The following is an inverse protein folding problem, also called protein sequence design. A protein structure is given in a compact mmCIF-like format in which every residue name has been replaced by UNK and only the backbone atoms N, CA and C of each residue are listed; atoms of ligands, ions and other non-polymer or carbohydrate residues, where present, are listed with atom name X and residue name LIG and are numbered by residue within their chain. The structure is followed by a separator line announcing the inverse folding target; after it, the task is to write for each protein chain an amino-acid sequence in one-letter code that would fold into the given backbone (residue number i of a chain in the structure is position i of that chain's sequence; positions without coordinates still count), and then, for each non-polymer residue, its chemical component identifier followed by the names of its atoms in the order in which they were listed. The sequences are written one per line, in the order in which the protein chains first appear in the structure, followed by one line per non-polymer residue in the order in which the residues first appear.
data_IF_130560407746
#
_entry.id   IF_130560407746
#
_cell.length_a   1.000
_cell.length_b   1.000
_cell.length_c   1.000
_cell.angle_alpha   90.00
_cell.angle_beta   90.00
_cell.angle_gamma   90.00
#
_symmetry.space_group_name_H-M   'P 1'
#
loop_
_entity.id
_entity.type
_entity.pdbx_description
1 polymer ?
#
# COMPACT_ATOMS: atom_id res chain seq x y z
N UNK A 1 -18.08 34.26 -6.39
CA UNK A 1 -18.40 35.25 -7.29
C UNK A 1 -16.76 35.70 -8.23
N UNK A 2 -15.48 35.77 -6.99
CA UNK A 2 -14.77 36.94 -7.57
C UNK A 2 -13.98 35.65 -8.74
N UNK A 3 -13.69 34.86 -8.07
CA UNK A 3 -13.10 33.81 -9.28
C UNK A 3 -13.49 33.88 -10.97
N UNK A 4 -14.49 34.00 -11.11
CA UNK A 4 -15.36 34.08 -11.88
C UNK A 4 -15.64 35.18 -12.85
N UNK A 5 -15.18 36.63 -12.16
CA UNK A 5 -14.94 37.77 -12.45
C UNK A 5 -13.46 38.03 -12.71
N UNK A 6 -12.78 37.54 -12.18
CA UNK A 6 -10.93 37.55 -12.70
C UNK A 6 -11.20 36.94 -13.84
N UNK A 7 -11.35 35.56 -14.38
CA UNK A 7 -11.25 34.94 -15.21
C UNK A 7 -11.95 35.52 -16.41
N UNK A 8 -13.10 36.32 -16.59
CA UNK A 8 -13.93 37.15 -17.88
C UNK A 8 -12.38 38.65 -17.79
N UNK A 9 -12.06 39.09 -16.91
CA UNK A 9 -11.15 40.08 -16.91
C UNK A 9 -9.60 39.83 -17.65
N UNK A 10 -9.10 38.64 -18.03
CA UNK A 10 -8.08 38.34 -18.39
C UNK A 10 -8.50 37.76 -20.04
N UNK A 11 -9.69 38.22 -20.65
CA UNK A 11 -10.21 37.47 -21.83
C UNK A 11 -10.53 38.86 -23.03
N UNK A 12 -10.24 40.27 -22.47
CA UNK A 12 -10.63 41.22 -23.55
C UNK A 12 -9.44 42.26 -23.76
N UNK A 13 -8.42 42.10 -23.29
CA UNK A 13 -6.84 42.50 -23.59
C UNK A 13 -5.54 41.74 -23.85
N UNK A 14 -5.78 41.25 -25.30
CA UNK A 14 -4.60 41.14 -26.34
C UNK A 14 -4.86 41.11 -27.39
N UNK A 15 -4.05 42.30 -27.83
CA UNK A 15 -4.18 42.68 -29.88
C UNK A 15 -3.40 41.27 -30.37
N UNK A 16 -4.44 41.36 -31.43
CA UNK A 16 -3.78 40.86 -32.67
C UNK A 16 -2.33 40.24 -32.90
N UNK A 17 -2.12 38.87 -33.29
CA UNK A 17 -0.72 38.39 -33.93
C UNK A 17 -0.21 37.63 -33.02
N UNK A 18 -0.80 36.34 -32.42
CA UNK A 18 0.38 35.43 -32.43
C UNK A 18 -0.36 34.14 -32.64
N UNK A 19 0.09 32.82 -33.77
CA UNK A 19 -1.16 31.88 -33.52
C UNK A 19 -0.67 30.80 -32.83
N UNK A 20 -1.13 31.04 -31.49
CA UNK A 20 -1.33 30.23 -30.15
C UNK A 20 -2.70 29.25 -30.73
N UNK A 21 -2.41 28.32 -30.76
CA UNK A 21 -3.97 27.38 -30.62
C UNK A 21 -4.21 27.32 -29.08
N UNK A 22 -5.19 28.00 -28.93
CA UNK A 22 -5.70 28.11 -27.40
C UNK A 22 -6.94 27.11 -27.48
N UNK A 23 -6.97 26.45 -26.86
CA UNK A 23 -7.99 25.21 -26.92
C UNK A 23 -8.78 25.44 -25.84
N UNK A 24 -9.64 26.67 -26.38
CA UNK A 24 -11.20 27.22 -25.61
C UNK A 24 -11.76 26.07 -25.19
N UNK A 25 -11.06 25.90 -23.63
CA UNK A 25 -12.42 24.97 -22.77
C UNK A 25 -13.73 24.92 -22.92
N UNK A 26 -14.17 24.45 -23.27
CA UNK A 26 -15.90 25.37 -23.18
C UNK A 26 -16.35 24.07 -22.28
N UNK A 27 -16.48 24.98 -21.21
CA UNK A 27 -17.34 24.62 -19.89
C UNK A 27 -18.64 23.68 -19.03
N UNK A 28 -19.32 24.25 -20.39
CA UNK A 28 -20.49 23.46 -20.99
C UNK A 28 -20.64 22.05 -21.50
N UNK A 29 -19.66 22.13 -22.51
CA UNK A 29 -19.71 21.04 -22.46
C UNK A 29 -18.90 19.96 -21.54
N UNK A 30 -17.90 20.25 -20.85
CA UNK A 30 -17.34 19.18 -19.69
C UNK A 30 -18.56 18.94 -18.71
N UNK A 31 -19.35 20.24 -18.30
CA UNK A 31 -20.34 20.01 -17.25
C UNK A 31 -21.85 19.36 -18.04
N UNK A 32 -22.26 19.14 -19.10
CA UNK A 32 -22.90 18.00 -19.18
C UNK A 32 -22.38 16.58 -19.96
N UNK A 33 -20.84 16.91 -20.19
CA UNK A 33 -20.49 15.13 -20.08
C UNK A 33 -20.34 14.91 -18.62
N UNK A 34 -19.97 15.30 -17.66
CA UNK A 34 -19.84 15.05 -16.43
C UNK A 34 -21.16 14.76 -15.75
N UNK A 35 -22.43 15.56 -16.03
CA UNK A 35 -23.76 14.69 -15.95
C UNK A 35 -23.68 13.44 -16.24
N UNK A 36 -23.63 13.15 -17.55
CA UNK A 36 -23.80 11.68 -18.08
C UNK A 36 -23.39 10.88 -17.50
N UNK A 37 -24.03 9.17 -17.16
CA UNK A 37 -23.82 8.67 -16.01
C UNK A 37 -22.41 7.98 -15.99
N UNK A 38 -21.80 7.96 -17.28
CA UNK A 38 -20.37 7.46 -17.35
C UNK A 38 -19.42 8.36 -17.39
N UNK A 39 -19.94 9.91 -17.43
CA UNK A 39 -18.95 11.02 -17.21
C UNK A 39 -18.84 10.98 -15.68
N UNK A 40 -20.00 10.60 -14.61
CA UNK A 40 -19.86 10.67 -13.07
C UNK A 40 -18.86 9.49 -12.84
N UNK A 41 -19.11 8.66 -12.84
CA UNK A 41 -18.00 7.11 -13.05
C UNK A 41 -16.66 7.94 -13.40
N UNK A 42 -16.63 8.35 -14.62
CA UNK A 42 -15.35 8.50 -15.04
C UNK A 42 -14.58 9.59 -14.17
N UNK A 43 -15.74 10.28 -13.89
CA UNK A 43 -15.00 11.29 -12.81
C UNK A 43 -14.75 10.61 -11.45
N UNK A 44 -15.10 10.14 -10.88
CA UNK A 44 -14.89 9.44 -9.53
C UNK A 44 -13.67 8.41 -9.27
N UNK A 45 -13.80 7.93 -10.82
CA UNK A 45 -12.57 7.34 -11.09
C UNK A 45 -11.15 8.08 -11.31
N UNK A 46 -11.11 9.18 -12.01
CA UNK A 46 -10.60 9.89 -12.00
C UNK A 46 -9.79 10.66 -10.38
N UNK A 47 -10.49 10.89 -9.68
CA UNK A 47 -10.65 11.41 -8.41
C UNK A 47 -9.90 10.07 -7.57
N UNK A 48 -10.25 9.30 -7.56
CA UNK A 48 -9.91 7.82 -6.67
C UNK A 48 -8.38 8.04 -7.40
N UNK A 49 -7.97 7.57 -8.81
CA UNK A 49 -6.73 7.43 -9.31
C UNK A 49 -6.01 8.80 -8.88
N UNK A 50 -6.45 10.03 -8.93
CA UNK A 50 -5.51 11.31 -8.18
C UNK A 50 -5.14 10.83 -6.83
N UNK A 51 -5.97 10.78 -6.05
CA UNK A 51 -5.74 10.72 -4.58
C UNK A 51 -5.05 8.73 -4.37
N UNK A 52 -5.31 8.25 -4.76
CA UNK A 52 -4.19 6.82 -5.32
C UNK A 52 -2.61 7.64 -5.30
N UNK A 53 -2.62 8.30 -6.40
CA UNK A 53 -0.86 8.73 -7.02
C UNK A 53 -0.79 9.57 -5.89
N UNK A 54 -1.65 10.53 -5.14
CA UNK A 54 -1.10 11.34 -4.42
C UNK A 54 -0.10 10.21 -3.19
N UNK A 55 -0.99 8.88 -2.77
CA UNK A 55 -0.81 8.44 -1.42
C UNK A 55 0.67 7.89 -1.80
N UNK A 56 0.47 7.33 -3.24
CA UNK A 56 1.48 5.98 -3.71
C UNK A 56 3.26 7.11 -3.60
N UNK A 57 2.97 8.34 -3.80
CA UNK A 57 3.96 8.99 -3.97
C UNK A 57 4.68 9.74 -2.43
N UNK A 58 3.54 10.20 -1.78
CA UNK A 58 3.71 11.04 -0.26
C UNK A 58 4.19 10.16 0.47
N UNK A 59 3.09 8.84 0.86
CA UNK A 59 2.90 8.05 2.09
C UNK A 59 3.46 6.81 2.14
N UNK A 60 3.30 6.39 0.63
CA UNK A 60 4.34 4.72 0.71
C UNK A 60 4.95 4.71 0.10
N UNK A 61 5.81 5.97 -0.49
CA UNK A 61 6.79 6.53 -1.36
C UNK A 61 7.13 5.24 -2.21
N UNK A 62 6.03 4.71 -2.83
CA UNK A 62 6.12 3.59 -4.20
C UNK A 62 7.01 4.47 -5.48
N UNK A 63 8.00 4.06 -5.61
CA UNK A 63 8.67 4.75 -6.86
C UNK A 63 7.78 4.77 -7.97
N UNK A 64 7.26 5.80 -8.53
CA UNK A 64 6.54 5.77 -9.43
C UNK A 64 7.13 6.80 -10.79
N UNK A 65 7.61 6.31 -11.76
CA UNK A 65 8.75 7.14 -12.90
C UNK A 65 7.64 6.96 -13.65
N UNK A 66 7.73 8.15 -14.36
CA UNK A 66 6.80 8.25 -15.57
C UNK A 66 8.07 8.60 -16.84
N UNK A 67 8.67 8.92 -16.47
CA UNK A 67 10.11 9.16 -17.75
C UNK A 67 11.12 8.29 -17.84
N UNK A 68 11.27 7.09 -17.70
CA UNK A 68 12.11 6.07 -18.01
C UNK A 68 11.81 4.80 -18.05
N UNK A 69 11.29 4.52 -19.32
CA UNK A 69 10.84 2.80 -19.49
C UNK A 69 11.54 2.26 -20.22
N UNK A 70 13.02 2.59 -19.80
CA UNK A 70 14.01 1.31 -19.70
C UNK A 70 14.38 0.67 -18.06
N UNK A 71 13.88 -0.31 -18.51
CA UNK A 71 13.96 -1.13 -16.96
C UNK A 71 12.88 -0.81 -16.12
N UNK A 72 12.37 -0.19 -15.69
CA UNK A 72 11.35 -0.40 -14.72
C UNK A 72 9.68 0.20 -14.66
N UNK A 73 9.26 -1.11 -15.75
CA UNK A 73 7.98 -1.49 -15.75
C UNK A 73 6.94 -1.10 -14.64
N UNK A 74 7.50 -1.77 -13.51
CA UNK A 74 6.74 -1.59 -11.92
C UNK A 74 5.95 -0.74 -11.70
N UNK A 75 6.81 0.99 -12.41
CA UNK A 75 6.95 1.92 -11.93
C UNK A 75 5.84 2.50 -13.29
N UNK A 76 5.99 2.26 -14.03
CA UNK A 76 4.57 2.59 -15.33
C UNK A 76 3.31 1.24 -14.40
N UNK A 77 3.49 0.27 -14.54
CA UNK A 77 2.19 -0.34 -13.76
C UNK A 77 1.71 0.25 -12.84
N UNK A 78 2.47 0.54 -11.90
CA UNK A 78 2.04 1.73 -10.57
C UNK A 78 1.43 2.46 -10.99
N UNK A 79 1.72 3.36 -11.96
CA UNK A 79 0.84 5.08 -12.09
C UNK A 79 -0.77 3.97 -12.53
N UNK A 80 -0.43 3.13 -13.20
CA UNK A 80 -2.17 2.82 -14.16
C UNK A 80 -2.73 1.82 -13.52
N UNK A 81 -2.85 1.05 -12.39
CA UNK A 81 -3.33 -0.38 -11.27
C UNK A 81 -4.38 0.28 -10.64
N UNK A 82 -4.35 1.55 -10.33
CA UNK A 82 -5.78 1.26 -9.55
C UNK A 82 -6.81 1.85 -10.48
N UNK A 83 -6.74 1.87 -11.80
CA UNK A 83 -8.02 2.38 -13.18
C UNK A 83 -8.88 1.12 -13.09
N UNK A 84 -7.85 0.08 -13.86
CA UNK A 84 -8.94 -1.09 -13.82
C UNK A 84 -9.71 -1.35 -13.01
N UNK A 85 -9.39 -1.91 -11.60
CA UNK A 85 -10.12 -2.19 -10.66
C UNK A 85 -10.93 -1.38 -10.50
N UNK A 86 -10.36 0.28 -10.04
CA UNK A 86 -11.10 1.30 -9.94
C UNK A 86 -12.91 1.18 -10.90
N UNK A 87 -12.24 1.39 -12.15
CA UNK A 87 -13.41 1.39 -13.22
C UNK A 87 -14.23 0.01 -12.99
N UNK A 88 -13.74 -1.18 -12.65
CA UNK A 88 -14.73 -2.36 -12.48
C UNK A 88 -15.93 -2.34 -11.57
N UNK A 89 -15.39 -1.70 -10.11
CA UNK A 89 -15.98 -1.45 -9.22
C UNK A 89 -16.79 -0.32 -9.35
N UNK A 90 -16.39 1.00 -10.05
CA UNK A 90 -17.58 1.83 -10.10
C UNK A 90 -18.46 1.66 -11.07
N UNK A 91 -18.27 0.83 -11.88
CA UNK A 91 -19.25 0.21 -13.72
C UNK A 91 -20.16 -0.29 -12.91
N UNK A 92 -20.48 -1.23 -11.71
CA UNK A 92 -21.29 -1.50 -10.95
C UNK A 92 -22.65 -0.50 -11.00
N UNK A 93 -21.93 0.56 -10.07
CA UNK A 93 -23.23 1.21 -10.68
C UNK A 93 -23.81 1.63 -11.96
N UNK A 94 -23.49 1.30 -13.16
CA UNK A 94 -24.39 1.52 -14.59
C UNK A 94 -25.29 0.57 -14.44
N UNK A 95 -25.21 -0.70 -13.83
CA UNK A 95 -26.66 -1.51 -14.20
C UNK A 95 -27.63 -0.65 -13.58
N UNK A 96 -27.40 -0.19 -12.47
CA UNK A 96 -28.91 0.52 -11.94
C UNK A 96 -29.55 1.06 -12.97
N UNK A 97 -30.87 1.09 -12.83
CA UNK A 97 -31.95 1.67 -13.69
C UNK A 97 -32.30 2.82 -13.36
N UNK A 98 -32.73 2.80 -11.76
CA UNK A 98 -32.80 3.88 -11.40
C UNK A 98 -31.79 5.31 -11.24
N UNK A 99 -32.51 6.64 -11.19
CA UNK A 99 -31.54 7.65 -10.98
C UNK A 99 -30.88 7.40 -10.01
N UNK A 100 -31.81 7.28 -8.80
CA UNK A 100 -31.30 7.59 -7.47
C UNK A 100 -30.08 5.90 -6.81
N UNK A 101 -30.99 5.10 -7.59
CA UNK A 101 -29.92 4.08 -6.71
C UNK A 101 -28.56 4.44 -7.01
N UNK A 102 -28.38 4.74 -8.68
CA UNK A 102 -26.99 4.94 -9.70
C UNK A 102 -26.02 5.32 -8.57
N UNK A 103 -26.70 6.87 -8.76
CA UNK A 103 -25.93 7.99 -7.95
C UNK A 103 -25.62 7.29 -6.54
N UNK A 104 -26.42 7.31 -5.53
CA UNK A 104 -25.80 6.44 -4.08
C UNK A 104 -25.00 5.48 -4.85
N UNK A 105 -25.20 4.22 -5.07
CA UNK A 105 -24.29 3.24 -5.16
C UNK A 105 -23.24 3.70 -5.68
N UNK A 106 -23.23 4.54 -7.05
CA UNK A 106 -21.32 5.19 -7.33
C UNK A 106 -20.69 6.07 -5.98
N UNK A 107 -21.61 6.54 -5.39
CA UNK A 107 -20.87 7.33 -4.18
C UNK A 107 -20.55 6.05 -2.59
N UNK A 108 -20.95 5.27 -2.72
CA UNK A 108 -20.30 4.56 -1.73
C UNK A 108 -19.78 3.59 -2.35
N UNK A 109 -19.68 3.48 -3.44
CA UNK A 109 -18.25 2.71 -3.92
C UNK A 109 -17.11 3.55 -3.84
N UNK A 110 -17.42 4.41 -4.12
CA UNK A 110 -16.36 5.78 -4.37
C UNK A 110 -15.75 6.30 -3.00
N UNK A 111 -16.89 6.13 -2.02
CA UNK A 111 -16.13 6.25 -0.69
C UNK A 111 -16.21 4.75 0.21
N UNK A 112 -16.13 3.96 0.16
CA UNK A 112 -15.57 2.32 0.17
C UNK A 112 -14.02 2.31 -0.02
N UNK A 113 -14.26 2.82 -1.43
CA UNK A 113 -12.68 2.93 -2.22
C UNK A 113 -11.73 3.83 -1.28
N UNK A 114 -12.17 5.06 -1.16
CA UNK A 114 -11.41 6.17 -0.63
C UNK A 114 -11.11 6.22 1.22
N UNK A 115 -12.37 5.24 1.64
CA UNK A 115 -11.60 4.67 3.34
C UNK A 115 -10.90 3.53 3.53
N UNK A 116 -10.69 2.78 2.24
CA UNK A 116 -9.83 1.97 1.98
C UNK A 116 -8.63 2.27 1.91
N UNK A 117 -8.83 3.32 0.95
CA UNK A 117 -7.07 3.83 0.72
C UNK A 117 -6.22 4.60 1.92
N UNK A 118 -7.42 5.62 2.31
CA UNK A 118 -6.91 6.22 3.78
C UNK A 118 -6.69 5.57 4.97
N UNK A 119 -7.57 4.73 5.31
CA UNK A 119 -6.80 3.51 6.32
C UNK A 119 -5.70 2.91 6.14
N UNK A 120 -5.32 2.50 4.58
CA UNK A 120 -3.85 1.95 4.32
C UNK A 120 -2.64 3.31 4.39
N UNK A 121 -2.90 4.54 4.21
CA UNK A 121 -2.30 5.70 4.44
C UNK A 121 -2.11 6.05 5.77
N UNK A 122 -3.49 5.76 7.02
CA UNK A 122 -2.92 5.84 8.30
C UNK A 122 -2.01 4.78 8.77
N UNK A 123 -2.39 3.94 8.18
CA UNK A 123 -1.91 2.07 8.71
C UNK A 123 -0.24 2.36 8.55
N UNK A 124 0.02 2.81 7.02
CA UNK A 124 1.02 2.99 6.31
C UNK A 124 2.23 3.72 7.03
N UNK A 125 1.40 4.79 7.85
CA UNK A 125 2.39 5.72 8.45
C UNK A 125 3.14 5.68 9.74
N UNK A 126 2.22 4.24 10.21
CA UNK A 126 2.36 3.48 12.06
C UNK A 126 3.67 2.35 11.46
N UNK A 127 3.00 1.83 10.36
CA UNK A 127 3.73 0.56 10.53
C UNK A 127 4.91 -0.02 9.30
N UNK A 128 4.69 0.99 8.23
CA UNK A 128 5.51 1.11 7.10
C UNK A 128 4.96 -0.25 6.29
N UNK A 129 4.04 -0.40 6.20
CA UNK A 129 3.30 -1.82 5.58
C UNK A 129 1.59 -1.86 5.29
N UNK A 130 1.07 -2.70 3.96
CA UNK A 130 -0.54 -2.40 4.18
C UNK A 130 -1.32 -3.21 5.05
N UNK A 131 -2.74 -2.74 5.13
CA UNK A 131 -3.45 -3.78 5.97
C UNK A 131 -4.13 -4.85 4.87
N UNK A 132 -3.68 -5.93 5.54
CA UNK A 132 -4.11 -7.30 5.25
C UNK A 132 -5.45 -7.78 5.81
N UNK A 133 -5.69 -8.81 5.32
CA UNK A 133 -7.03 -9.40 6.12
C UNK A 133 -7.16 -10.19 7.52
N UNK A 134 -6.37 -10.66 7.73
CA UNK A 134 -5.25 -10.86 9.12
C UNK A 134 -5.76 -10.18 10.10
N UNK A 135 -4.54 -8.83 9.76
CA UNK A 135 -4.79 -7.06 10.00
C UNK A 135 -5.83 -7.08 10.75
N UNK A 136 -7.20 -6.21 9.72
CA UNK A 136 -7.67 -6.34 10.02
C UNK A 136 -8.84 -6.91 11.22
N UNK A 137 -8.69 -7.82 10.94
CA UNK A 137 -9.30 -8.99 12.10
C UNK A 137 -8.85 -8.55 13.81
N UNK A 138 -7.39 -7.96 13.97
CA UNK A 138 -6.94 -7.16 15.11
C UNK A 138 -7.17 -6.28 15.56
N UNK A 139 -6.85 -5.19 14.45
CA UNK A 139 -7.34 -4.12 14.69
C UNK A 139 -8.57 -3.80 15.24
N UNK A 140 -9.58 -4.81 14.71
CA UNK A 140 -11.13 -4.48 15.30
C UNK A 140 -10.66 -5.00 16.73
N UNK A 141 -10.00 -5.62 17.48
CA UNK A 141 -9.64 -5.70 19.13
C UNK A 141 -8.79 -5.10 19.87
N UNK A 142 -8.14 -4.17 19.12
CA UNK A 142 -7.06 -2.94 19.69
C UNK A 142 -7.89 -1.74 19.58
N UNK A 143 -7.72 -1.12 21.24
CA UNK A 143 -8.54 -0.16 21.53
C UNK A 143 -7.40 1.04 20.45
N UNK A 144 -8.26 2.04 19.56
CA UNK A 144 -7.58 3.34 19.59
C UNK A 144 -7.35 4.10 21.15
N UNK A 145 -5.82 3.74 20.69
CA UNK A 145 -4.89 4.67 21.54
C UNK A 145 -5.46 6.91 21.26
N UNK A 146 -4.53 7.21 22.22
CA UNK A 146 -4.45 8.77 22.10
C UNK A 146 -2.83 8.90 20.74
N UNK A 147 -2.17 7.83 20.59
CA UNK A 147 -0.68 8.03 19.61
C UNK A 147 -1.07 8.39 18.22
N UNK A 148 -2.62 7.78 18.05
CA UNK A 148 -3.14 8.15 16.89
C UNK A 148 -3.30 9.26 16.50
N UNK A 149 -3.50 10.10 17.08
CA UNK A 149 -4.03 11.89 16.54
C UNK A 149 -2.70 12.40 15.79
N UNK A 150 -1.35 11.61 16.27
CA UNK A 150 0.17 12.32 15.51
C UNK A 150 0.29 11.79 14.49
N UNK A 151 -0.38 10.88 13.79
CA UNK A 151 -0.49 10.25 12.58
C UNK A 151 -1.02 11.27 11.84
N UNK A 152 -2.00 12.09 11.62
CA UNK A 152 -2.81 13.19 11.21
C UNK A 152 -1.99 14.15 10.95
N UNK A 153 -1.94 14.40 9.32
CA UNK A 153 -1.24 15.40 9.08
C UNK A 153 -2.13 16.59 8.76
N UNK A 154 -1.43 17.91 8.69
CA UNK A 154 -2.47 19.26 8.22
C UNK A 154 -2.96 19.37 6.85
N UNK A 155 -1.60 18.52 6.12
CA UNK A 155 -1.92 17.94 4.35
C UNK A 155 -3.10 16.95 4.42
N UNK A 156 -3.90 16.13 5.04
CA UNK A 156 -4.54 15.56 4.90
C UNK A 156 -6.13 15.84 4.32
N UNK A 157 -5.94 17.14 4.68
CA UNK A 157 -7.82 17.77 4.48
C UNK A 157 -7.40 17.34 2.82
N UNK A 158 -6.29 17.46 1.64
CA UNK A 158 -6.15 17.15 0.51
C UNK A 158 -7.10 16.33 -0.05
N UNK A 159 -6.77 14.76 1.11
CA UNK A 159 -7.53 13.69 0.56
C UNK A 159 -9.31 13.79 1.08
N UNK A 160 -9.80 14.85 1.61
CA UNK A 160 -11.02 14.93 1.57
C UNK A 160 -11.52 16.17 1.22
N UNK A 161 -11.43 16.78 0.09
CA UNK A 161 -11.65 18.15 -0.72
C UNK A 161 -12.82 18.11 -1.57
N UNK A 162 -12.49 16.52 -2.43
CA UNK A 162 -13.55 16.62 -2.97
C UNK A 162 -14.80 16.28 -2.86
N UNK A 163 -14.96 15.64 -1.71
CA UNK A 163 -16.62 15.44 -1.08
C UNK A 163 -17.32 16.34 -0.80
N UNK A 164 -16.69 17.82 -0.26
CA UNK A 164 -17.07 19.33 0.15
C UNK A 164 -17.61 19.41 -1.24
N UNK A 165 -16.35 19.52 -2.36
CA UNK A 165 -16.39 20.22 -3.92
C UNK A 165 -18.06 19.27 -4.50
N UNK A 166 -17.86 17.62 -4.20
CA UNK A 166 -18.78 17.58 -5.18
C UNK A 166 -20.18 17.68 -4.68
N UNK A 167 -20.66 17.50 -3.44
CA UNK A 167 -21.30 18.13 -2.60
C UNK A 167 -22.19 19.43 -3.18
N UNK A 168 -21.18 20.45 -3.30
CA UNK A 168 -21.20 21.95 -3.64
C UNK A 168 -21.49 21.74 -5.18
N UNK A 169 -20.77 21.12 -5.70
CA UNK A 169 -21.25 21.42 -7.34
C UNK A 169 -22.68 20.52 -7.23
N UNK A 170 -23.42 19.25 -7.03
CA UNK A 170 -24.51 19.09 -6.93
C UNK A 170 -25.34 19.86 -6.25
N UNK A 171 -25.61 20.30 -5.13
CA UNK A 171 -26.09 21.25 -4.87
C UNK A 171 -26.35 22.64 -5.19
N UNK A 172 -25.39 22.90 -5.99
CA UNK A 172 -25.31 24.60 -6.83
C UNK A 172 -26.42 24.03 -8.05
N UNK A 173 -26.17 22.51 -8.77
CA UNK A 173 -27.15 21.71 -9.81
C UNK A 173 -25.94 22.03 -10.65
N UNK A 174 -24.23 22.39 -10.32
CA UNK A 174 -23.38 22.80 -11.82
C UNK A 174 -23.42 21.58 -12.55
N UNK A 175 -23.60 20.24 -12.03
CA UNK A 175 -23.60 19.10 -12.58
C UNK A 175 -25.38 18.31 -12.80
N UNK A 176 -25.70 18.33 -13.28
CA UNK A 176 -27.21 17.98 -13.87
C UNK A 176 -27.29 16.42 -14.04
N UNK A 177 -28.16 15.96 -13.04
CA UNK A 177 -28.13 14.27 -13.14
C UNK A 177 -28.39 13.94 -14.25
N UNK A 178 -28.24 12.51 -15.05
CA UNK A 178 -28.61 12.25 -15.78
C UNK A 178 -29.98 11.07 -15.52
N UNK A 179 -31.25 11.33 -15.78
CA UNK A 179 -32.28 10.60 -15.57
C UNK A 179 -32.16 9.24 -16.28
N UNK A 180 -31.51 9.10 -17.54
CA UNK A 180 -31.41 8.32 -18.70
C UNK A 180 -30.81 6.81 -17.71
N UNK A 181 -31.68 5.67 -18.01
CA UNK A 181 -30.95 4.64 -17.77
C UNK A 181 -29.81 3.89 -18.70
N UNK A 182 -28.34 4.05 -18.09
CA UNK A 182 -27.32 3.75 -19.36
C UNK A 182 -27.92 2.24 -19.66
N UNK A 183 -27.32 1.78 -21.30
CA UNK A 183 -27.58 0.54 -21.93
C UNK A 183 -26.56 -0.38 -21.19
N UNK A 184 -27.37 -1.45 -21.05
CA UNK A 184 -27.30 -2.96 -20.32
C UNK A 184 -25.87 -3.23 -21.37
N UNK A 185 -26.01 -3.23 -22.42
CA UNK A 185 -24.87 -3.40 -23.13
C UNK A 185 -23.55 -3.03 -23.12
N UNK A 186 -23.72 -1.48 -22.87
CA UNK A 186 -22.77 -0.76 -22.98
C UNK A 186 -22.18 -1.15 -21.47
N UNK A 187 -22.98 -0.90 -20.27
CA UNK A 187 -22.34 -1.76 -18.98
C UNK A 187 -21.50 -2.76 -18.82
N UNK A 188 -21.74 -3.76 -19.35
CA UNK A 188 -21.17 -5.12 -19.58
C UNK A 188 -20.09 -4.76 -20.37
N UNK A 189 -19.95 -3.88 -21.39
CA UNK A 189 -19.01 -3.61 -22.36
C UNK A 189 -17.74 -2.75 -21.47
N UNK A 190 -18.55 -2.32 -20.49
CA UNK A 190 -17.46 -1.50 -19.65
C UNK A 190 -16.77 -2.39 -18.52
N UNK A 191 -17.46 -3.01 -17.72
CA UNK A 191 -17.12 -4.27 -17.33
C UNK A 191 -16.21 -5.22 -17.67
N UNK A 192 -16.26 -5.68 -18.80
CA UNK A 192 -15.59 -6.79 -19.39
C UNK A 192 -14.08 -6.03 -20.01
N UNK A 193 -14.28 -4.36 -20.68
CA UNK A 193 -12.85 -3.89 -20.71
C UNK A 193 -12.14 -4.04 -19.08
N UNK A 194 -13.14 -3.48 -18.42
CA UNK A 194 -12.04 -3.32 -16.85
C UNK A 194 -11.27 -4.68 -16.65
N UNK A 195 -12.42 -5.71 -16.44
CA UNK A 195 -11.61 -6.82 -16.46
C UNK A 195 -10.62 -7.60 -17.09
N UNK A 196 -10.37 -6.92 -18.17
CA UNK A 196 -9.44 -7.68 -19.53
C UNK A 196 -8.33 -6.63 -19.24
N UNK A 197 -8.45 -5.45 -18.87
CA UNK A 197 -7.45 -4.06 -18.69
C UNK A 197 -6.63 -4.53 -16.74
N UNK A 198 -7.62 -4.96 -16.31
CA UNK A 198 -6.89 -5.83 -15.01
C UNK A 198 -5.97 -6.91 -15.03
N UNK A 199 -6.49 -8.47 -15.76
CA UNK A 199 -5.75 -8.51 -16.31
C UNK A 199 -4.59 -8.73 -17.13
N UNK A 200 -4.53 -7.59 -18.09
CA UNK A 200 -3.33 -7.10 -18.65
C UNK A 200 -2.56 -6.85 -17.83
N UNK A 201 -2.72 -6.55 -16.88
CA UNK A 201 -2.19 -5.63 -15.56
C UNK A 201 -1.82 -6.70 -15.21
N UNK A 202 -2.40 -7.97 -14.40
CA UNK A 202 -1.81 -8.63 -13.85
C UNK A 202 -0.61 -9.65 -14.36
N UNK A 203 -1.27 -10.02 -15.59
CA UNK A 203 0.26 -10.68 -16.53
C UNK A 203 1.72 -9.85 -17.24
N UNK A 204 1.10 -8.10 -17.29
CA UNK A 204 2.26 -7.52 -17.03
C UNK A 204 3.26 -7.76 -15.87
N UNK A 205 2.51 -7.45 -14.75
CA UNK A 205 2.72 -7.67 -13.29
C UNK A 205 4.12 -8.98 -13.07
N UNK A 206 3.53 -10.13 -13.66
CA UNK A 206 4.39 -11.81 -13.68
C UNK A 206 5.22 -11.58 -14.90
N UNK A 207 5.46 -10.95 -16.00
CA UNK A 207 6.52 -10.79 -16.56
C UNK A 207 7.30 -9.94 -16.27
N UNK A 208 7.13 -9.01 -15.31
CA UNK A 208 8.48 -8.33 -14.49
C UNK A 208 8.63 -8.55 -12.95
N UNK A 209 7.84 -9.47 -12.48
CA UNK A 209 8.78 -10.26 -11.11
C UNK A 209 7.84 -11.76 -11.25
N UNK A 210 8.39 -12.94 -11.72
CA UNK A 210 8.09 -14.03 -12.18
C UNK A 210 7.63 -14.34 -10.73
N UNK A 211 6.52 -15.08 -10.32
CA UNK A 211 6.04 -15.62 -9.03
C UNK A 211 6.14 -14.81 -7.93
N UNK A 212 4.96 -13.73 -8.11
CA UNK A 212 5.31 -12.65 -6.91
C UNK A 212 3.75 -12.30 -6.43
N UNK A 213 2.86 -13.43 -6.73
CA UNK A 213 2.03 -13.66 -6.14
C UNK A 213 1.89 -14.93 -5.53
N UNK A 214 2.71 -15.52 -6.14
CA UNK A 214 2.88 -16.98 -4.98
C UNK A 214 4.24 -17.05 -3.77
N UNK A 215 5.56 -16.11 -4.20
CA UNK A 215 6.78 -15.99 -3.17
C UNK A 215 6.09 -15.42 -2.33
N UNK A 216 5.14 -14.15 -1.87
CA UNK A 216 4.74 -13.14 -1.35
C UNK A 216 5.84 -12.70 -0.36
N UNK A 217 6.53 -11.90 -1.53
CA UNK A 217 7.76 -11.26 -1.18
C UNK A 217 7.79 -9.65 -0.16
N UNK A 218 6.46 -9.38 -0.82
CA UNK A 218 6.31 -8.26 0.39
C UNK A 218 5.22 -7.21 0.13
N UNK A 219 4.61 -6.81 0.83
CA UNK A 219 3.52 -6.75 0.44
C UNK A 219 3.48 -5.07 -0.22
N UNK A 220 4.26 -4.11 0.09
CA UNK A 220 4.84 -3.39 -1.04
C UNK A 220 4.76 -3.25 -2.42
N UNK A 221 5.29 -4.78 -2.84
CA UNK A 221 5.31 -5.18 -4.49
C UNK A 221 3.91 -5.22 -4.69
N UNK A 222 3.23 -5.85 -4.06
CA UNK A 222 2.11 -6.71 -4.44
C UNK A 222 1.30 -5.32 -4.93
N UNK A 223 0.98 -4.24 -3.62
CA UNK A 223 0.52 -3.11 -3.97
C UNK A 223 0.97 -2.10 -5.24
N UNK A 224 2.56 -2.69 -5.31
CA UNK A 224 2.84 -1.44 -6.31
C UNK A 224 2.30 -2.04 -7.80
N UNK A 225 2.28 -3.59 -7.92
CA UNK A 225 1.71 -4.03 -9.45
C UNK A 225 0.50 -4.30 -9.46
N UNK A 226 -0.64 -4.41 -7.95
CA UNK A 226 -1.68 -4.88 -8.32
C UNK A 226 -2.58 -3.63 -7.56
N UNK A 227 -2.38 -2.55 -6.84
CA UNK A 227 -2.94 -1.61 -6.48
C UNK A 227 -3.88 -2.32 -5.01
N UNK A 228 -4.05 -1.24 -4.62
CA UNK A 228 -4.79 -1.03 -2.75
C UNK A 228 -6.03 -2.46 -3.18
N UNK A 229 -7.10 -2.28 -3.60
CA UNK A 229 -7.88 -3.30 -4.01
C UNK A 229 -7.61 -4.44 -3.99
N UNK A 230 -6.85 -4.73 -5.36
CA UNK A 230 -6.34 -5.68 -5.60
C UNK A 230 -5.69 -6.95 -4.50
N UNK A 231 -4.93 -5.87 -3.59
CA UNK A 231 -3.97 -6.45 -2.49
C UNK A 231 -4.97 -6.97 -1.28
N UNK A 232 -6.18 -5.87 -1.07
CA UNK A 232 -6.79 -6.86 -0.05
C UNK A 232 -7.93 -8.18 -0.65
N UNK A 233 -8.17 -8.36 -1.95
CA UNK A 233 -8.63 -9.41 -2.49
C UNK A 233 -7.42 -10.85 -2.25
N UNK A 234 -6.41 -10.63 -2.83
CA UNK A 234 -4.55 -11.23 -2.55
C UNK A 234 -4.85 -11.37 -1.15
N UNK A 235 -4.59 -10.86 -0.24
CA UNK A 235 -4.24 -11.35 1.37
C UNK A 235 -5.67 -11.72 1.91
N UNK A 236 -6.91 -11.77 1.27
CA UNK A 236 -7.94 -12.10 1.94
C UNK A 236 -7.83 -13.88 1.36
N UNK A 237 -7.13 -14.36 -0.04
CA UNK A 237 -7.21 -15.37 -0.23
C UNK A 237 -5.91 -16.20 0.63
N UNK A 238 -5.30 -15.90 0.87
CA UNK A 238 -3.75 -16.01 1.63
C UNK A 238 -3.68 -16.25 2.53
N UNK A 239 -4.88 -15.42 3.52
CA UNK A 239 -5.82 -15.69 4.70
C UNK A 239 -6.64 -17.08 5.06
N UNK A 240 -7.10 -17.25 3.91
CA UNK A 240 -8.10 -18.27 3.94
C UNK A 240 -7.30 -19.87 3.38
N UNK A 241 -6.52 -19.83 2.45
CA UNK A 241 -5.47 -20.51 2.36
C UNK A 241 -4.73 -20.98 3.83
N UNK A 242 -4.20 -20.31 4.40
CA UNK A 242 -3.64 -20.18 5.58
C UNK A 242 -4.08 -20.91 6.92
N UNK A 243 -5.51 -20.53 6.75
CA UNK A 243 -6.61 -21.07 7.87
C UNK A 243 -7.19 -22.69 7.52
N UNK A 244 -7.28 -22.51 6.03
CA UNK A 244 -7.76 -24.40 5.89
C UNK A 244 -6.38 -24.78 5.72
N UNK A 245 -5.09 -24.90 5.83
CA UNK A 245 -3.65 -25.64 6.45
C UNK A 245 -3.38 -25.78 7.46
N UNK A 246 -3.97 -24.76 8.34
CA UNK A 246 -3.97 -24.98 9.87
C UNK A 246 -5.01 -25.93 10.38
N UNK A 247 -6.35 -25.57 10.06
CA UNK A 247 -7.41 -26.63 10.49
C UNK A 247 -7.13 -28.27 9.81
N UNK A 248 -6.17 -27.94 9.05
CA UNK A 248 -5.94 -30.25 8.76
C UNK A 248 -4.59 -30.12 8.94
N UNK A 249 -4.13 -29.64 9.86
CA UNK A 249 -2.75 -29.72 10.40
C UNK A 249 -3.03 -30.55 11.81
N UNK A 250 -2.15 -31.90 11.98
CA UNK A 250 -2.44 -32.64 12.80
C UNK A 250 -1.30 -32.87 13.44
N UNK A 251 -1.19 -33.63 14.92
CA UNK A 251 0.28 -34.12 15.46
C UNK A 251 1.17 -34.97 14.87
N UNK A 252 0.30 -35.16 13.95
CA UNK A 252 1.16 -36.73 12.69
C UNK A 252 1.97 -35.63 12.23
N UNK A 253 1.73 -34.94 11.66
CA UNK A 253 2.24 -33.95 10.81
C UNK A 253 3.74 -33.27 11.64
N UNK A 254 3.75 -33.30 12.55
CA UNK A 254 4.72 -32.57 12.95
C UNK A 254 6.48 -33.77 13.22
N UNK A 255 5.47 -34.74 13.18
CA UNK A 255 6.66 -35.95 13.49
C UNK A 255 8.14 -35.78 12.60
N UNK A 256 7.50 -35.62 10.85
CA UNK A 256 8.59 -35.50 10.22
C UNK A 256 9.52 -34.39 10.15
N UNK A 257 8.97 -33.45 10.83
CA UNK A 257 9.43 -31.69 10.81
C UNK A 257 10.63 -31.91 12.46
N UNK A 258 10.21 -32.59 13.01
CA UNK A 258 11.09 -32.74 14.61
C UNK A 258 12.30 -34.27 14.18
N UNK A 259 11.85 -35.12 13.23
CA UNK A 259 12.63 -36.33 12.75
C UNK A 259 14.02 -35.16 11.57
N UNK A 260 13.32 -34.18 11.09
CA UNK A 260 14.17 -33.84 10.15
C UNK A 260 14.84 -32.28 10.97
N UNK A 261 14.29 -32.17 11.90
CA UNK A 261 15.26 -30.97 13.07
C UNK A 261 16.43 -31.32 13.70
N UNK A 262 15.90 -33.59 14.06
CA UNK A 262 17.07 -33.76 15.15
C UNK A 262 18.19 -34.34 14.32
N UNK A 263 17.66 -35.15 13.14
CA UNK A 263 19.11 -35.23 11.89
C UNK A 263 19.93 -33.79 11.31
N UNK A 264 19.44 -33.04 11.53
CA UNK A 264 19.95 -31.93 11.32
C UNK A 264 20.52 -30.55 11.78
N UNK A 265 20.08 -31.34 13.37
CA UNK A 265 20.85 -30.34 14.09
C UNK A 265 22.04 -29.95 14.36
N UNK A 266 22.82 -28.88 14.32
CA UNK A 266 24.59 -28.94 14.48
C UNK A 266 24.82 -29.52 15.91
N UNK A 267 25.46 -30.13 16.06
CA UNK A 267 26.20 -30.43 16.88
C UNK A 267 27.15 -29.35 17.41
N UNK A 268 26.78 -29.33 19.09
CA UNK A 268 27.19 -28.18 19.81
C UNK A 268 29.09 -28.42 19.92
N UNK A 269 29.51 -27.26 19.35
CA UNK A 269 31.15 -27.20 19.55
C UNK A 269 31.23 -27.53 20.80
N UNK A 270 32.11 -28.32 21.13
CA UNK A 270 32.82 -28.41 22.43
C UNK A 270 33.56 -27.25 22.68
N UNK A 271 34.08 -26.20 22.33
CA UNK A 271 35.05 -25.09 23.03
C UNK A 271 34.17 -24.35 23.49
N UNK A 272 32.48 -23.89 22.97
CA UNK A 272 31.62 -23.15 23.74
C UNK A 272 30.68 -23.16 24.43
N UNK A 273 30.56 -24.81 24.20
CA UNK A 273 28.96 -25.52 25.11
C UNK A 273 29.32 -25.69 26.70
N UNK A 274 28.56 -25.08 27.52
CA UNK A 274 28.30 -24.66 28.47
C UNK A 274 29.16 -23.48 29.14
N UNK A 275 29.56 -22.16 28.34
CA UNK A 275 30.41 -21.18 28.85
C UNK A 275 29.04 -20.22 29.50
N UNK A 276 27.98 -20.54 29.10
CA UNK A 276 27.04 -19.70 30.12
C UNK A 276 26.54 -21.01 30.72
N UNK A 277 26.48 -21.77 31.15
CA UNK A 277 26.02 -22.46 32.76
C UNK A 277 25.99 -21.80 33.46
N UNK A 278 25.04 -21.70 34.34
CA UNK A 278 24.58 -20.82 35.79
C UNK A 278 24.92 -19.56 35.19
N UNK A 279 24.52 -19.03 34.24
CA UNK A 279 24.86 -17.40 33.96
C UNK A 279 23.39 -17.00 33.33
N UNK A 280 23.54 -15.59 33.70
CA UNK A 280 21.94 -14.90 33.08
C UNK A 280 22.07 -14.59 31.49
N UNK A 281 21.63 -14.84 30.87
CA UNK A 281 21.40 -14.33 29.59
C UNK A 281 20.46 -12.78 29.42
N UNK A 282 21.11 -11.78 28.53
CA UNK A 282 20.28 -10.86 28.74
C UNK A 282 20.25 -10.19 26.86
N UNK A 283 19.08 -10.43 26.50
CA UNK A 283 18.83 -10.08 25.33
C UNK A 283 18.80 -8.50 24.78
N UNK A 284 19.57 -8.19 23.71
CA UNK A 284 19.46 -6.57 23.46
C UNK A 284 19.28 -6.55 22.34
N UNK A 285 17.85 -6.29 22.05
CA UNK A 285 17.14 -6.20 20.69
C UNK A 285 17.24 -4.78 20.14
N UNK A 286 18.13 -4.17 19.51
CA UNK A 286 18.17 -3.32 18.75
C UNK A 286 17.39 -2.76 17.71
N UNK A 287 16.50 -2.08 17.73
CA UNK A 287 15.23 -1.71 16.94
C UNK A 287 16.16 -0.78 15.78
N UNK A 288 15.86 -1.36 14.15
CA UNK A 288 16.61 -0.44 13.20
C UNK A 288 17.86 -0.06 13.05
N UNK A 289 18.84 -1.06 14.13
CA UNK A 289 20.31 -0.88 13.91
C UNK A 289 21.08 -1.40 12.58
N UNK A 290 21.49 -0.64 12.32
CA UNK A 290 22.15 -1.20 10.85
C UNK A 290 23.96 -1.44 10.88
N UNK A 291 24.47 -2.40 10.89
CA UNK A 291 26.14 -2.48 10.85
C UNK A 291 26.87 -1.23 10.49
N UNK A 292 26.75 -0.53 9.27
CA UNK A 292 27.30 0.62 9.09
C UNK A 292 27.61 1.45 10.27
N UNK A 293 26.55 1.42 10.81
CA UNK A 293 26.89 2.45 12.13
C UNK A 293 27.58 2.21 12.98
N UNK A 294 28.18 0.60 13.05
CA UNK A 294 30.02 0.37 13.46
C UNK A 294 31.14 0.89 12.91
N UNK A 295 32.10 1.41 13.80
CA UNK A 295 33.02 2.52 13.43
C UNK A 295 32.73 3.56 12.55
N UNK A 296 31.31 3.67 12.44
CA UNK A 296 31.18 5.34 11.86
C UNK A 296 31.45 6.58 12.70
N UNK A 297 32.17 7.33 11.72
CA UNK A 297 32.43 8.57 12.47
C UNK A 297 31.56 9.96 12.18
N UNK A 298 30.41 10.46 12.80
CA UNK A 298 30.31 11.61 12.22
C UNK A 298 30.92 12.85 12.72
N UNK A 299 30.91 13.76 11.48
CA UNK A 299 31.90 15.18 11.60
C UNK A 299 30.84 16.06 12.47
N UNK A 300 31.01 16.81 13.68
CA UNK A 300 30.24 17.98 13.89
C UNK A 300 31.50 19.29 13.93
N UNK A 301 31.54 20.29 13.61
CA UNK A 301 32.26 21.40 13.84
C UNK A 301 33.61 21.24 13.26
N UNK A 302 33.81 20.12 12.22
CA UNK A 302 35.01 20.02 12.21
C UNK A 302 36.00 18.82 13.08
N UNK A 303 35.20 17.70 13.76
CA UNK A 303 35.76 17.29 14.74
C UNK A 303 34.98 15.75 14.79
N UNK A 304 35.66 14.75 14.05
CA UNK A 304 34.73 13.41 14.21
C UNK A 304 34.76 12.18 15.52
N UNK A 305 33.40 12.45 15.94
CA UNK A 305 33.52 12.29 16.99
C UNK A 305 32.61 10.46 16.57
N UNK A 306 32.62 9.64 17.34
CA UNK A 306 32.50 8.01 16.86
C UNK A 306 30.56 7.75 17.62
N UNK A 307 29.67 7.41 16.91
CA UNK A 307 28.79 7.23 16.89
C UNK A 307 28.07 5.94 18.21
N UNK A 308 28.76 5.25 17.83
CA UNK A 308 28.34 3.80 18.64
C UNK A 308 29.98 2.95 19.61
N UNK A 309 30.48 4.35 20.21
CA UNK A 309 32.03 4.19 20.66
C UNK A 309 31.62 2.75 21.51
N UNK A 310 30.50 2.38 22.58
CA UNK A 310 30.26 1.77 23.26
C UNK A 310 30.17 -0.27 22.46
N UNK A 311 29.09 0.48 21.35
CA UNK A 311 29.22 -1.20 20.88
C UNK A 311 30.57 -1.52 19.99
N UNK A 312 31.59 -0.62 19.53
CA UNK A 312 32.75 -0.47 18.89
C UNK A 312 33.73 -1.66 19.69
N UNK A 313 33.73 -0.46 20.82
CA UNK A 313 34.42 -1.63 21.59
C UNK A 313 34.15 -3.05 22.17
N UNK A 314 33.00 -3.38 22.03
CA UNK A 314 32.49 -4.82 22.33
C UNK A 314 32.72 -5.51 20.87
N UNK A 315 32.38 -4.92 20.05
CA UNK A 315 32.42 -5.41 18.78
C UNK A 315 34.24 -6.28 18.26
N UNK A 316 35.24 -5.27 18.76
CA UNK A 316 36.61 -5.30 18.97
C UNK A 316 36.98 -6.01 19.75
N UNK A 317 36.46 -6.21 20.96
CA UNK A 317 36.75 -6.72 22.11
C UNK A 317 37.32 -8.34 21.95
N UNK A 318 38.22 -8.62 22.15
CA UNK A 318 38.81 -10.28 22.24
C UNK A 318 37.42 -10.86 23.27
N UNK A 319 37.24 -10.83 23.89
CA UNK A 319 36.40 -11.24 24.98
C UNK A 319 34.96 -12.01 23.95
N UNK A 320 34.74 -11.16 23.03
CA UNK A 320 33.42 -11.01 22.43
C UNK A 320 33.54 -11.94 21.39
N UNK A 321 32.00 -12.56 20.38
CA UNK A 321 31.87 -13.25 19.61
C UNK A 321 30.97 -12.41 18.80
N UNK A 322 32.12 -11.52 17.53
CA UNK A 322 31.22 -10.30 16.69
C UNK A 322 31.22 -10.94 15.15
N UNK A 323 29.85 -10.71 14.59
CA UNK A 323 29.65 -11.28 13.41
C UNK A 323 28.95 -9.91 12.45
N UNK A 324 29.88 -10.04 10.93
CA UNK A 324 29.73 -9.12 10.44
C UNK A 324 28.74 -9.72 9.30
N UNK A 325 28.74 -11.09 9.13
CA UNK A 325 28.17 -11.32 7.78
C UNK A 325 26.52 -12.32 8.17
N UNK A 326 25.51 -11.37 8.73
CA UNK A 326 24.34 -11.55 9.41
C UNK A 326 23.26 -10.82 8.68
N UNK A 327 22.27 -11.80 8.01
CA UNK A 327 21.49 -11.50 6.74
C UNK A 327 19.96 -11.33 7.86
N UNK A 328 19.28 -10.39 7.37
CA UNK A 328 18.21 -10.17 8.11
C UNK A 328 16.67 -11.50 7.25
N UNK A 329 16.63 -12.18 8.19
CA UNK A 329 15.46 -13.46 7.94
C UNK A 329 13.98 -13.07 8.58
N UNK A 330 13.92 -11.80 8.82
CA UNK A 330 12.23 -11.72 9.48
C UNK A 330 11.60 -11.39 7.89
N UNK A 331 10.17 -11.64 7.94
CA UNK A 331 9.38 -11.36 7.26
C UNK A 331 7.98 -10.28 7.41
N UNK A 332 7.29 -10.90 7.57
CA UNK A 332 5.37 -9.66 7.79
C UNK A 332 5.36 -9.31 9.15
N UNK A 333 6.17 -9.94 10.05
CA UNK A 333 5.91 -10.01 11.74
C UNK A 333 7.11 -8.83 12.03
N UNK A 334 7.70 -8.69 11.31
CA UNK A 334 9.04 -7.60 11.34
C UNK A 334 10.04 -7.92 12.72
N UNK A 335 9.69 -7.20 13.33
CA UNK A 335 10.43 -7.41 15.29
C UNK A 335 9.85 -8.54 16.06
N UNK A 336 8.61 -8.65 15.95
CA UNK A 336 7.57 -9.95 16.54
C UNK A 336 8.48 -11.28 15.76
N UNK A 337 8.51 -11.11 14.21
CA UNK A 337 9.68 -12.43 13.72
C UNK A 337 10.44 -12.90 14.69
N UNK A 338 11.54 -11.43 14.68
CA UNK A 338 13.35 -11.16 14.89
C UNK A 338 13.14 -11.68 16.75
N UNK A 339 11.84 -11.48 17.21
CA UNK A 339 11.95 -11.96 18.56
C UNK A 339 11.81 -13.60 18.48
N UNK A 340 10.76 -13.69 17.90
CA UNK A 340 10.34 -15.24 17.81
C UNK A 340 11.31 -16.15 17.05
N UNK A 341 11.92 -15.99 15.91
CA UNK A 341 13.46 -16.57 15.34
C UNK A 341 14.37 -16.69 16.82
N UNK A 342 14.45 -15.79 17.53
CA UNK A 342 14.93 -15.60 18.59
C UNK A 342 15.29 -16.54 19.63
N UNK A 343 13.85 -16.93 20.12
CA UNK A 343 13.23 -17.82 21.18
C UNK A 343 12.80 -19.26 20.93
N UNK A 344 12.73 -19.19 19.51
CA UNK A 344 12.25 -20.98 18.89
C UNK A 344 12.96 -21.26 17.67
N UNK A 345 14.18 -20.76 17.14
CA UNK A 345 14.90 -20.91 15.91
C UNK A 345 13.52 -21.21 15.11
N UNK A 346 13.05 -20.76 14.86
CA UNK A 346 11.90 -20.87 13.88
C UNK A 346 11.75 -19.98 12.95
N UNK A 347 11.75 -19.93 11.43
CA UNK A 347 11.24 -18.89 10.35
C UNK A 347 10.50 -18.38 10.98
N UNK A 348 9.88 -16.61 10.61
CA UNK A 348 8.38 -15.86 10.75
C UNK A 348 7.43 -16.29 9.53
N UNK A 349 6.24 -16.10 9.61
CA UNK A 349 5.30 -16.99 9.16
C UNK A 349 5.32 -15.83 7.89
N UNK A 350 4.92 -16.45 6.75
CA UNK A 350 4.64 -16.09 5.30
C UNK A 350 3.52 -14.57 5.50
N UNK A 351 2.62 -14.94 6.38
CA UNK A 351 1.77 -13.54 6.66
C UNK A 351 1.42 -13.07 7.86
N UNK A 352 1.13 -12.32 8.65
CA UNK A 352 1.34 -11.42 9.90
C UNK A 352 2.81 -12.18 10.61
N UNK A 353 2.67 -12.34 12.06
CA UNK A 353 3.31 -12.71 13.29
C UNK A 353 2.74 -13.49 14.14
N UNK A 354 3.57 -14.25 14.98
CA UNK A 354 3.17 -15.30 16.01
C UNK A 354 2.05 -14.16 16.87
N UNK A 355 2.34 -13.30 16.88
CA UNK A 355 1.67 -12.70 17.93
C UNK A 355 0.43 -12.29 17.48
N UNK A 356 -0.13 -12.27 16.44
CA UNK A 356 -1.21 -11.93 15.79
C UNK A 356 -2.15 -13.29 15.18
N UNK A 357 -1.27 -14.28 15.11
CA UNK A 357 -2.03 -15.71 13.90
C UNK A 357 -2.86 -16.44 15.21
#
# INVERSE_FOLDING_TARGET
MLFYSSLKKCYTNTNKNLGSNCVRINFNKIQKAIGTRLGFVLTLLTLYWLKTLLAYTIDFNLDIQLGKLQGNYLAFIAFFNPLPLGLLLLALALYARSTKIFYTVSIVIYSLLFIWLYSNVFYYREFSDFITANTMKVVSKVSVGTAELELLRLWDFIYFMDFPLLAFLLYKKCIQLDKRPFRFRSSVAITALSALLFSANLFLAEIERPDLLSLGFSNYYIVRALSLPAFLGYSANQSYSANKERAKASETDLQPITDYIQEHSAKPKPDYFGLAKGKNVIYLHLESFQQFLLDYKLNIDGTKHEVTHFLNSLYHSQSTLAFSNIFNQVKAGKTSDAETMLETGLFGLDQGSFMVN
#
